data_IF_612470628971
#
_entry.id   IF_612470628971
#
_cell.length_a   1.000
_cell.length_b   1.000
_cell.length_c   1.000
_cell.angle_alpha   90.00
_cell.angle_beta   90.00
_cell.angle_gamma   90.00
#
_symmetry.space_group_name_H-M   'P 1'
#
loop_
_entity.id
_entity.type
_entity.pdbx_description
1 polymer ?
#
# COMPACT_ATOMS: atom_id res chain seq x y z
N UNK A 1 1.80 95.47 -2.19
CA UNK A 1 0.58 94.28 -2.15
C UNK A 1 1.25 93.91 -3.36
N UNK A 2 1.83 92.40 -3.50
CA UNK A 2 2.49 91.38 -4.62
C UNK A 2 1.45 90.56 -4.26
N UNK A 3 0.69 90.08 -5.74
CA UNK A 3 -0.06 89.03 -6.25
C UNK A 3 0.87 87.76 -6.35
N UNK A 4 0.52 86.94 -5.58
CA UNK A 4 1.91 85.69 -5.99
C UNK A 4 0.89 84.46 -7.45
N UNK A 5 1.23 84.50 -8.28
CA UNK A 5 0.90 83.41 -9.56
C UNK A 5 0.86 82.58 -9.05
N UNK A 6 0.12 81.47 -8.94
CA UNK A 6 0.63 79.80 -8.40
C UNK A 6 0.69 79.01 -10.29
N UNK A 7 1.53 78.31 -10.43
CA UNK A 7 1.81 77.99 -11.46
C UNK A 7 1.73 76.06 -11.20
N UNK A 8 0.36 75.93 -11.63
CA UNK A 8 -0.24 74.66 -11.21
C UNK A 8 0.02 73.78 -12.90
N UNK A 9 1.51 73.05 -12.07
CA UNK A 9 1.93 71.66 -13.58
C UNK A 9 1.08 70.77 -13.36
N UNK A 10 0.47 70.44 -14.57
CA UNK A 10 -0.18 69.30 -14.65
C UNK A 10 0.88 68.00 -14.72
N UNK A 11 0.80 67.06 -14.39
CA UNK A 11 1.41 65.80 -14.73
C UNK A 11 0.56 64.50 -15.11
N UNK A 12 0.74 64.75 -16.70
CA UNK A 12 0.02 63.22 -17.09
C UNK A 12 0.66 61.97 -16.84
N UNK A 13 0.44 61.26 -16.02
CA UNK A 13 0.48 59.97 -15.98
C UNK A 13 0.18 59.36 -16.90
N UNK A 14 1.13 58.92 -18.07
CA UNK A 14 0.60 57.67 -18.94
C UNK A 14 0.91 56.30 -18.14
N UNK A 15 -0.06 55.63 -17.71
CA UNK A 15 -0.18 54.46 -17.19
C UNK A 15 -0.05 53.54 -18.71
N UNK A 16 1.40 52.70 -18.67
CA UNK A 16 1.83 51.73 -19.42
C UNK A 16 0.98 50.41 -18.56
N UNK A 17 0.11 50.48 -19.44
CA UNK A 17 -0.29 48.61 -19.26
C UNK A 17 0.11 47.77 -19.70
N UNK A 18 1.22 47.01 -19.13
CA UNK A 18 1.72 45.73 -19.12
C UNK A 18 1.04 45.07 -18.97
N UNK A 19 0.37 44.02 -19.87
CA UNK A 19 -0.23 42.39 -19.60
C UNK A 19 0.71 41.96 -19.24
N UNK A 20 1.04 41.29 -17.67
CA UNK A 20 1.66 40.54 -17.26
C UNK A 20 0.83 38.85 -17.66
N UNK A 21 1.08 38.18 -18.41
CA UNK A 21 0.45 37.11 -19.01
C UNK A 21 0.75 35.98 -17.74
N UNK A 22 0.01 35.88 -16.77
CA UNK A 22 0.55 34.69 -15.81
C UNK A 22 0.27 33.39 -16.43
N UNK A 23 1.57 33.11 -16.48
CA UNK A 23 2.01 31.63 -16.81
C UNK A 23 1.46 30.51 -15.90
N UNK A 24 0.36 30.41 -16.08
CA UNK A 24 -0.43 29.42 -14.88
C UNK A 24 0.74 27.88 -15.39
N UNK A 25 1.67 27.66 -14.61
CA UNK A 25 1.86 26.37 -14.63
C UNK A 25 1.09 25.67 -14.33
N UNK A 26 0.79 25.14 -15.57
CA UNK A 26 -0.28 23.77 -14.94
C UNK A 26 0.91 22.50 -14.53
N UNK A 27 0.91 22.52 -12.84
CA UNK A 27 1.50 21.36 -12.75
C UNK A 27 0.99 20.08 -12.69
N UNK A 28 1.45 19.62 -13.68
CA UNK A 28 0.82 17.77 -13.61
C UNK A 28 1.07 17.37 -12.51
N UNK A 29 0.16 16.64 -11.87
CA UNK A 29 0.66 16.04 -10.26
C UNK A 29 1.43 14.96 -10.85
N UNK A 30 2.55 14.89 -10.02
CA UNK A 30 3.73 14.16 -10.15
C UNK A 30 2.89 12.59 -9.89
N UNK A 31 3.45 11.71 -10.77
CA UNK A 31 2.39 10.56 -10.82
C UNK A 31 3.13 9.57 -9.51
N UNK A 32 3.01 9.60 -8.17
CA UNK A 32 3.20 9.08 -7.09
C UNK A 32 4.28 7.86 -7.64
N UNK A 33 5.21 7.36 -7.50
CA UNK A 33 6.15 6.26 -7.87
C UNK A 33 5.94 4.95 -6.73
N UNK A 34 5.23 4.20 -7.45
CA UNK A 34 5.03 3.01 -6.70
C UNK A 34 5.99 2.12 -6.81
N UNK A 35 6.24 1.52 -5.69
CA UNK A 35 7.38 0.71 -5.74
C UNK A 35 6.64 -0.72 -5.47
N UNK A 36 7.09 -1.39 -6.43
CA UNK A 36 7.02 -2.94 -6.72
C UNK A 36 8.15 -3.55 -6.80
N UNK A 37 8.11 -4.69 -5.65
CA UNK A 37 8.79 -5.98 -5.47
C UNK A 37 8.48 -7.11 -6.90
N UNK A 38 9.73 -6.92 -7.45
CA UNK A 38 9.10 -8.49 -8.91
C UNK A 38 10.72 -9.14 -8.65
N UNK A 39 11.21 -9.05 -8.06
CA UNK A 39 12.17 -10.23 -7.87
C UNK A 39 12.18 -11.34 -7.81
N UNK A 40 12.94 -12.73 -7.40
CA UNK A 40 13.11 -13.63 -7.63
C UNK A 40 11.79 -14.31 -6.42
N UNK A 41 11.32 -14.97 -6.80
CA UNK A 41 9.85 -16.02 -5.87
C UNK A 41 10.72 -16.51 -5.16
N UNK A 42 10.07 -15.76 -3.33
CA UNK A 42 10.83 -16.80 -2.39
C UNK A 42 9.66 -17.61 -1.95
N UNK A 43 9.49 -18.87 -1.46
CA UNK A 43 8.83 -19.90 -1.00
C UNK A 43 8.47 -19.84 0.52
N UNK A 44 7.49 -19.54 1.45
CA UNK A 44 7.81 -20.11 2.68
C UNK A 44 6.24 -20.58 3.23
N UNK A 45 6.72 -21.02 3.99
CA UNK A 45 5.73 -22.25 4.39
C UNK A 45 5.60 -22.27 6.58
N UNK A 46 4.38 -22.36 6.36
CA UNK A 46 4.50 -22.65 8.25
C UNK A 46 3.68 -24.01 8.07
N UNK A 47 4.49 -25.08 8.99
CA UNK A 47 3.81 -26.17 8.88
C UNK A 47 2.70 -26.18 10.08
N UNK A 48 1.30 -27.46 9.76
CA UNK A 48 0.63 -27.81 11.22
C UNK A 48 1.29 -27.78 12.66
N UNK A 49 0.17 -26.96 13.24
CA UNK A 49 0.83 -27.50 14.60
C UNK A 49 1.94 -26.19 15.24
N UNK A 50 2.35 -26.00 14.39
CA UNK A 50 4.08 -25.12 14.52
C UNK A 50 3.96 -23.90 14.97
N UNK A 51 4.56 -23.07 16.46
CA UNK A 51 4.28 -22.28 17.50
C UNK A 51 4.57 -20.82 16.43
N UNK A 52 3.20 -20.12 15.97
CA UNK A 52 3.35 -18.96 15.29
C UNK A 52 4.50 -17.90 15.46
N UNK A 53 4.87 -18.09 16.93
CA UNK A 53 5.67 -16.66 17.79
C UNK A 53 7.31 -17.16 17.46
N UNK A 54 7.83 -18.58 16.87
CA UNK A 54 8.77 -18.77 16.61
C UNK A 54 9.29 -17.88 15.50
N UNK A 55 10.26 -16.99 15.06
CA UNK A 55 10.77 -16.47 13.96
C UNK A 55 10.64 -17.48 12.42
N UNK A 56 10.97 -18.53 12.90
CA UNK A 56 10.87 -19.84 11.62
C UNK A 56 9.61 -19.54 10.64
N UNK A 57 8.66 -19.63 11.56
CA UNK A 57 7.04 -19.88 11.00
C UNK A 57 6.51 -18.15 10.61
N UNK A 58 7.39 -17.30 10.73
CA UNK A 58 6.79 -15.79 10.38
C UNK A 58 7.65 -15.43 8.75
N UNK A 59 7.03 -15.66 8.01
CA UNK A 59 7.41 -14.51 6.50
C UNK A 59 7.97 -13.09 6.79
N UNK A 60 9.17 -12.83 7.66
CA UNK A 60 9.01 -11.22 7.84
C UNK A 60 9.91 -10.39 6.48
N UNK A 61 8.40 -10.31 6.09
CA UNK A 61 8.49 -9.60 4.33
C UNK A 61 9.30 -7.86 4.69
N UNK A 62 9.08 -7.06 5.39
CA UNK A 62 9.82 -6.00 6.09
C UNK A 62 9.64 -6.25 7.18
N UNK A 63 9.87 -4.63 8.12
CA UNK A 63 9.95 -4.89 9.29
C UNK A 63 8.58 -4.56 9.99
N UNK A 64 8.27 -4.21 9.34
CA UNK A 64 6.57 -3.45 9.68
C UNK A 64 5.56 -5.05 9.62
N UNK A 65 5.89 -5.87 8.37
CA UNK A 65 5.10 -7.03 8.43
C UNK A 65 5.85 -8.16 8.05
N UNK A 66 5.15 -8.96 9.82
CA UNK A 66 5.68 -10.54 9.57
C UNK A 66 4.22 -11.29 9.28
N UNK A 67 4.33 -11.78 8.97
CA UNK A 67 2.97 -12.98 7.96
C UNK A 67 3.13 -14.50 8.57
N UNK A 68 2.05 -14.57 9.55
CA UNK A 68 1.84 -16.13 10.52
C UNK A 68 0.64 -16.46 10.65
N UNK A 69 0.38 -17.19 10.64
CA UNK A 69 -1.49 -17.64 11.15
C UNK A 69 -0.79 -18.44 12.72
N UNK A 70 -2.46 -18.45 13.40
CA UNK A 70 -2.64 -19.07 14.91
C UNK A 70 -2.97 -20.76 14.88
N UNK A 71 -3.04 -21.22 15.41
CA UNK A 71 -3.54 -22.83 15.71
C UNK A 71 -4.65 -23.04 16.45
N UNK A 72 -5.55 -21.84 16.72
CA UNK A 72 -6.95 -21.92 16.99
C UNK A 72 -7.76 -21.52 15.61
N UNK A 73 -7.51 -22.08 14.37
CA UNK A 73 -7.98 -21.54 13.64
C UNK A 73 -8.36 -19.59 12.92
N UNK A 74 -8.94 -19.72 12.27
CA UNK A 74 -8.83 -18.20 11.75
C UNK A 74 -7.65 -17.79 10.42
N UNK A 75 -7.79 -16.64 10.23
CA UNK A 75 -6.77 -16.32 8.83
C UNK A 75 -5.28 -15.85 9.26
N UNK A 76 -4.54 -15.75 8.22
CA UNK A 76 -3.52 -15.19 8.71
C UNK A 76 -3.28 -13.40 9.78
N UNK A 77 -2.27 -13.37 10.33
CA UNK A 77 -1.71 -12.20 10.95
C UNK A 77 -0.53 -11.91 10.92
N UNK A 78 -0.32 -10.19 11.31
CA UNK A 78 0.85 -9.84 11.09
C UNK A 78 1.23 -9.46 12.49
N UNK A 79 2.13 -10.50 13.09
CA UNK A 79 2.19 -10.67 14.46
C UNK A 79 3.49 -9.55 15.22
N UNK A 80 4.10 -8.76 13.89
CA UNK A 80 4.45 -7.32 14.32
C UNK A 80 3.36 -6.77 15.27
N UNK A 81 2.40 -6.44 14.49
CA UNK A 81 1.44 -5.51 14.89
C UNK A 81 0.13 -6.43 15.64
N UNK A 82 0.21 -7.55 15.70
CA UNK A 82 -1.07 -8.41 16.11
C UNK A 82 -1.02 -9.67 16.63
N UNK A 83 -1.17 -9.92 18.15
CA UNK A 83 -1.39 -10.65 19.17
C UNK A 83 -2.37 -12.04 18.51
N UNK A 84 -3.11 -11.96 17.93
CA UNK A 84 -4.00 -13.06 17.10
C UNK A 84 -4.37 -12.71 15.85
N UNK A 85 -4.81 -13.46 14.36
CA UNK A 85 -5.82 -12.96 13.80
C UNK A 85 -7.12 -12.51 14.16
N UNK A 86 -7.76 -11.02 13.52
CA UNK A 86 -9.10 -10.75 13.70
C UNK A 86 -10.09 -10.64 12.61
N UNK A 87 -10.80 -11.08 12.05
CA UNK A 87 -11.48 -11.23 10.67
C UNK A 87 -11.72 -10.28 9.78
N UNK A 88 -12.00 -9.09 10.25
CA UNK A 88 -12.29 -8.04 9.69
C UNK A 88 -10.77 -7.33 9.40
N UNK A 89 -10.11 -7.04 10.09
CA UNK A 89 -8.69 -5.89 10.08
C UNK A 89 -7.23 -6.95 9.49
N UNK A 90 -7.10 -8.11 10.06
CA UNK A 90 -5.96 -9.03 9.67
C UNK A 90 -5.89 -9.23 8.15
N UNK A 91 -4.33 -9.36 7.79
CA UNK A 91 -2.99 -8.82 8.81
C UNK A 91 -3.07 -7.19 8.68
N UNK A 92 -2.84 -7.03 10.25
CA UNK A 92 -2.40 -4.97 9.72
C UNK A 92 -1.72 -4.70 9.14
N UNK A 93 -1.74 -3.38 8.44
CA UNK A 93 -0.47 -2.78 7.80
C UNK A 93 -0.36 -3.20 6.85
N UNK A 94 -1.45 -4.44 6.17
CA UNK A 94 -1.73 -4.81 4.56
C UNK A 94 -2.97 -4.60 3.91
N UNK A 95 -3.26 -4.66 2.40
CA UNK A 95 -4.35 -4.70 2.08
C UNK A 95 -4.07 -5.77 0.70
N UNK A 96 -5.01 -6.48 0.30
CA UNK A 96 -4.72 -7.35 -0.39
C UNK A 96 -5.60 -7.21 -2.32
N UNK A 97 -5.55 -7.43 -2.90
CA UNK A 97 -6.48 -7.51 -3.96
C UNK A 97 -5.97 -8.95 -5.17
N UNK A 98 -6.79 -9.38 -5.58
CA UNK A 98 -7.07 -10.77 -6.72
C UNK A 98 -6.60 -9.96 -8.02
N UNK A 99 -5.42 -10.16 -8.50
CA UNK A 99 -4.75 -10.01 -9.69
C UNK A 99 -3.49 -10.21 -9.70
N UNK A 100 -2.64 -9.43 -10.25
CA UNK A 100 -1.33 -9.45 -10.72
C UNK A 100 -0.49 -8.17 -10.75
N UNK A 101 0.53 -7.40 -10.30
CA UNK A 101 0.80 -6.41 -10.24
C UNK A 101 1.18 -5.60 -11.12
N UNK A 102 1.20 -6.31 -12.81
CA UNK A 102 0.40 -5.42 -13.74
C UNK A 102 -0.92 -4.93 -13.87
N UNK A 103 -1.67 -4.74 -12.69
CA UNK A 103 -2.83 -4.09 -12.85
C UNK A 103 -3.47 -3.47 -11.46
N UNK A 104 -2.53 -3.17 -10.84
CA UNK A 104 -2.15 -2.24 -9.65
C UNK A 104 -3.26 -1.06 -9.88
N UNK A 105 -3.18 -0.50 -10.54
CA UNK A 105 -4.19 0.81 -10.64
C UNK A 105 -5.37 0.70 -11.04
N UNK A 106 -6.05 -0.67 -11.10
CA UNK A 106 -7.15 -1.21 -11.65
C UNK A 106 -7.77 -2.17 -10.53
N UNK A 107 -6.82 -2.34 -9.45
CA UNK A 107 -6.92 -3.21 -8.35
C UNK A 107 -7.88 -2.50 -7.36
N UNK A 108 -8.69 -3.39 -6.78
CA UNK A 108 -9.53 -2.69 -5.37
C UNK A 108 -9.11 -3.47 -4.21
N UNK A 109 -8.18 -3.16 -3.54
CA UNK A 109 -7.30 -3.34 -2.36
C UNK A 109 -8.02 -3.13 -1.22
N UNK A 110 -8.30 -4.24 -0.91
CA UNK A 110 -9.54 -4.87 0.57
C UNK A 110 -8.59 -5.45 1.73
N UNK A 111 -9.35 -5.61 2.75
CA UNK A 111 -8.63 -6.59 4.20
C UNK A 111 -8.58 -7.95 3.27
N UNK A 112 -7.74 -8.90 3.85
CA UNK A 112 -7.37 -10.21 3.33
C UNK A 112 -9.10 -11.12 3.08
N UNK A 113 -9.62 -11.13 3.87
CA UNK A 113 -10.69 -11.50 4.16
C UNK A 113 -11.91 -11.39 2.94
N UNK A 114 -11.88 -9.46 3.05
CA UNK A 114 -12.59 -9.19 1.97
C UNK A 114 -12.35 -9.38 0.99
N UNK A 115 -10.93 -9.34 0.18
CA UNK A 115 -10.19 -9.94 -1.33
C UNK A 115 -10.72 -11.10 -1.33
N UNK A 116 -10.36 -12.00 -0.85
CA UNK A 116 -10.67 -13.29 -1.15
C UNK A 116 -12.00 -14.37 -0.30
N UNK A 117 -12.42 -13.98 -0.05
CA UNK A 117 -13.71 -14.35 0.98
C UNK A 117 -13.19 -15.30 1.72
N UNK A 118 -13.48 -17.10 1.78
CA UNK A 118 -13.12 -17.57 2.98
C UNK A 118 -11.83 -17.96 2.50
N UNK A 119 -10.80 -17.76 3.55
CA UNK A 119 -9.23 -18.16 3.52
C UNK A 119 -8.52 -19.36 2.87
N UNK A 120 -9.88 -20.25 2.81
CA UNK A 120 -9.05 -21.80 2.66
C UNK A 120 -9.40 -21.36 0.71
N UNK A 121 -10.12 -20.46 0.70
CA UNK A 121 -10.20 -20.45 -0.64
C UNK A 121 -9.96 -19.37 -1.61
N UNK A 122 -8.33 -19.45 -1.43
CA UNK A 122 -6.84 -18.39 -1.67
C UNK A 122 -5.87 -19.11 -2.31
N UNK A 123 -6.29 -21.04 -2.04
CA UNK A 123 -5.20 -21.42 -2.88
C UNK A 123 -5.00 -21.54 -4.34
N UNK A 124 -4.28 -21.11 -5.14
CA UNK A 124 -3.84 -21.44 -6.62
C UNK A 124 -4.15 -19.80 -6.98
N UNK A 125 -4.75 -18.63 -6.23
CA UNK A 125 -5.43 -17.58 -7.00
C UNK A 125 -4.06 -16.38 -7.31
N UNK A 126 -3.50 -15.92 -8.41
CA UNK A 126 -2.89 -14.65 -7.89
C UNK A 126 -3.41 -13.50 -7.29
N UNK A 127 -2.42 -12.69 -6.20
CA UNK A 127 -2.97 -11.94 -5.28
C UNK A 127 -1.88 -11.25 -5.67
N UNK A 128 -2.16 -9.52 -5.19
CA UNK A 128 -1.02 -8.56 -4.92
C UNK A 128 -1.56 -8.46 -3.44
N UNK A 129 -0.75 -8.05 -2.89
CA UNK A 129 -0.09 -7.34 -0.92
C UNK A 129 -0.16 -5.88 -1.46
N UNK A 130 -0.59 -5.32 -0.67
CA UNK A 130 -0.56 -3.88 -0.39
C UNK A 130 0.77 -4.02 0.83
N UNK A 131 1.78 -3.14 1.37
CA UNK A 131 2.44 -3.28 2.47
C UNK A 131 2.22 -1.85 2.58
N UNK A 132 1.14 -1.54 3.62
CA UNK A 132 0.95 0.16 3.86
C UNK A 132 2.10 1.03 4.37
N UNK A 133 3.05 0.62 5.22
CA UNK A 133 3.58 1.66 6.02
C UNK A 133 5.07 1.71 5.16
N UNK A 134 5.19 0.48 4.25
CA UNK A 134 6.43 1.00 3.41
C UNK A 134 6.15 1.45 2.01
N UNK A 135 4.42 1.01 1.71
CA UNK A 135 4.25 1.57 0.06
C UNK A 135 4.76 0.59 -0.51
N UNK A 136 4.91 -0.67 -0.27
CA UNK A 136 5.59 -1.70 -1.42
C UNK A 136 4.23 -2.70 -2.02
N UNK A 137 4.47 -2.98 -3.24
CA UNK A 137 3.37 -3.89 -3.56
C UNK A 137 4.04 -5.06 -4.16
N UNK A 138 3.68 -5.98 -3.86
CA UNK A 138 4.52 -7.48 -4.40
C UNK A 138 3.16 -8.36 -4.74
N UNK A 139 3.57 -9.57 -5.63
CA UNK A 139 2.98 -10.77 -5.66
C UNK A 139 2.97 -11.93 -5.21
N UNK A 140 1.73 -12.59 -4.70
CA UNK A 140 1.76 -13.43 -3.99
C UNK A 140 1.14 -14.56 -4.19
N UNK A 141 1.00 -16.22 -3.84
CA UNK A 141 0.22 -16.55 -4.46
C UNK A 141 0.11 -18.08 -3.69
N UNK A 142 -0.85 -18.51 -2.74
CA UNK A 142 -1.09 -19.51 -1.91
C UNK A 142 -0.83 -20.79 -2.76
N UNK A 143 -0.30 -21.88 -1.91
CA UNK A 143 0.30 -23.45 -2.23
C UNK A 143 -0.69 -23.67 -1.90
N UNK A 144 -0.80 -24.19 -0.52
CA UNK A 144 -1.49 -24.78 0.43
C UNK A 144 -2.32 -24.21 2.08
N UNK A 145 -3.27 -24.45 2.45
CA UNK A 145 -3.76 -23.96 3.65
C UNK A 145 -4.68 -24.96 4.16
N UNK A 146 -4.21 -25.25 5.20
CA UNK A 146 -4.58 -26.36 6.64
C UNK A 146 -6.41 -25.68 7.25
N UNK A 147 -7.44 -27.02 6.84
CA UNK A 147 -8.17 -26.64 7.67
C UNK A 147 -8.68 -26.78 8.84
N UNK A 148 -9.81 -26.20 9.67
CA UNK A 148 -9.29 -26.72 10.94
C UNK A 148 -9.19 -25.70 11.80
N UNK A 149 -8.19 -26.14 12.72
CA UNK A 149 -7.47 -25.28 14.07
C UNK A 149 -6.04 -25.95 14.09
N UNK A 150 -5.61 -26.36 12.78
CA UNK A 150 -3.99 -26.75 12.50
C UNK A 150 -2.94 -25.92 12.04
N UNK A 151 -3.05 -24.44 11.54
CA UNK A 151 -2.73 -23.26 11.46
C UNK A 151 -1.59 -23.62 10.58
N UNK A 152 -0.95 -24.02 9.71
CA UNK A 152 -0.33 -24.67 8.15
C UNK A 152 -0.64 -23.53 7.29
N UNK A 153 0.27 -23.30 6.56
CA UNK A 153 -0.09 -22.63 5.28
C UNK A 153 1.19 -22.19 4.48
N UNK A 154 1.02 -22.15 3.09
CA UNK A 154 2.04 -22.29 2.08
C UNK A 154 2.07 -21.55 1.12
N UNK A 155 2.69 -20.25 0.81
CA UNK A 155 2.60 -19.77 -0.51
C UNK A 155 4.49 -19.06 -1.03
N UNK A 156 3.90 -18.68 -2.68
CA UNK A 156 5.59 -18.07 -3.12
C UNK A 156 4.91 -16.62 -3.00
N UNK A 157 5.55 -15.50 -3.10
CA UNK A 157 5.92 -14.24 -2.59
C UNK A 157 6.63 -13.52 -3.94
N UNK A 158 7.57 -12.57 -4.55
CA UNK A 158 8.21 -11.94 -5.05
C UNK A 158 9.08 -11.49 -3.79
N UNK A 159 10.13 -10.93 -4.22
CA UNK A 159 11.06 -9.83 -3.34
C UNK A 159 11.41 -9.31 -4.18
N UNK A 160 12.35 -8.17 -3.28
CA UNK A 160 12.52 -6.56 -4.05
C UNK A 160 13.56 -6.92 -5.28
#
# INVERSE_FOLDING_TARGET
>A
MKKLLLLTIFIVFISCSENETEIVESSTPEKEKITIWSGDKLSFEKIDGSDPTDPSNQDRITDNVWITRGNNGGQIYNIAKEDASDKGKSPIGTKWAIGTTDEIETLNFESFRSAVGKPQDVVGKNLVIHLLDDDIYLSIKFKSWSQGQKGGFSYERSTE
#
